data_IF_808641828700
#
_entry.id   IF_808641828700
#
_cell.length_a   1.000
_cell.length_b   1.000
_cell.length_c   1.000
_cell.angle_alpha   90.00
_cell.angle_beta   90.00
_cell.angle_gamma   90.00
#
_symmetry.space_group_name_H-M   'P 1'
#
loop_
_entity.id
_entity.type
_entity.pdbx_description
1 polymer ?
#
# COMPACT_ATOMS: atom_id res chain seq x y z
N UNK A 1 3.69 35.46 -10.22
CA UNK A 1 4.54 35.19 -11.35
C UNK A 1 4.92 33.28 -11.28
N UNK A 2 4.07 33.02 -10.45
CA UNK A 2 4.12 31.43 -10.55
C UNK A 2 2.74 30.76 -10.95
N UNK A 3 1.59 31.75 -10.77
CA UNK A 3 0.57 30.80 -11.50
C UNK A 3 0.81 30.41 -12.96
N UNK A 4 1.29 30.74 -13.86
CA UNK A 4 1.59 30.25 -15.31
C UNK A 4 2.42 29.00 -15.31
N UNK A 5 3.19 28.20 -14.04
CA UNK A 5 3.86 27.03 -13.88
C UNK A 5 3.04 25.92 -13.77
N UNK A 6 2.17 26.29 -12.42
CA UNK A 6 0.98 25.43 -12.09
C UNK A 6 0.01 25.59 -13.07
N UNK A 7 -0.31 25.86 -14.09
CA UNK A 7 -1.36 25.51 -15.36
C UNK A 7 -1.36 23.94 -15.81
N UNK A 8 -2.12 23.39 -15.32
CA UNK A 8 -2.61 21.88 -15.67
C UNK A 8 -2.01 21.33 -17.21
N UNK A 9 -2.13 22.69 -18.63
CA UNK A 9 -1.77 22.50 -19.36
C UNK A 9 0.12 22.39 -19.76
N UNK A 10 0.73 23.00 -19.06
CA UNK A 10 2.47 22.60 -18.85
C UNK A 10 2.29 21.39 -18.03
N UNK A 11 1.70 21.06 -17.04
CA UNK A 11 2.36 19.60 -16.31
C UNK A 11 1.87 18.57 -16.98
N UNK A 12 0.86 18.72 -17.72
CA UNK A 12 0.90 17.25 -18.92
C UNK A 12 1.89 17.23 -19.98
N UNK A 13 2.05 18.69 -20.20
CA UNK A 13 3.14 18.29 -21.13
C UNK A 13 4.51 17.55 -20.89
N UNK A 14 4.50 18.52 -19.41
CA UNK A 14 5.57 17.91 -18.95
C UNK A 14 5.62 16.05 -18.23
N UNK A 15 4.59 15.74 -18.14
CA UNK A 15 4.39 14.85 -18.15
C UNK A 15 4.54 13.79 -19.33
N UNK A 16 3.41 14.25 -20.20
CA UNK A 16 3.72 13.59 -21.52
C UNK A 16 5.02 13.13 -21.89
N UNK A 17 6.26 14.40 -21.86
CA UNK A 17 7.31 14.34 -22.24
C UNK A 17 8.08 12.82 -21.96
N UNK A 18 8.14 13.45 -20.11
CA UNK A 18 8.16 12.30 -19.27
C UNK A 18 7.83 10.69 -19.40
N UNK A 19 6.65 10.77 -19.60
CA UNK A 19 6.14 9.10 -19.81
C UNK A 19 6.33 9.00 -21.23
N UNK A 20 6.97 9.56 -22.04
CA UNK A 20 8.04 9.36 -23.44
C UNK A 20 9.48 8.85 -23.36
N UNK A 21 9.82 9.67 -22.27
CA UNK A 21 11.04 8.83 -21.83
C UNK A 21 11.48 7.89 -20.80
N UNK A 22 10.09 7.50 -19.69
CA UNK A 22 10.48 6.90 -19.04
C UNK A 22 9.30 5.72 -19.39
N UNK A 23 8.38 5.77 -20.52
CA UNK A 23 7.28 4.87 -20.57
C UNK A 23 6.41 5.14 -19.86
N UNK A 24 5.18 4.84 -20.52
CA UNK A 24 3.86 4.68 -19.80
C UNK A 24 3.80 3.46 -18.85
N UNK A 25 4.52 2.44 -19.14
CA UNK A 25 4.43 1.49 -18.40
C UNK A 25 5.38 1.59 -16.64
N UNK A 26 6.39 2.47 -17.01
CA UNK A 26 6.99 2.68 -15.63
C UNK A 26 6.61 3.51 -14.75
N UNK A 27 5.97 4.20 -15.28
CA UNK A 27 4.97 5.20 -14.17
C UNK A 27 4.16 4.34 -13.23
N UNK A 28 3.03 3.32 -13.41
CA UNK A 28 2.45 2.45 -12.73
C UNK A 28 3.44 1.41 -12.07
N UNK A 29 4.72 1.34 -11.85
CA UNK A 29 5.46 0.05 -11.44
C UNK A 29 5.76 0.75 -10.45
N UNK A 30 6.75 2.07 -10.73
CA UNK A 30 7.55 3.34 -9.64
C UNK A 30 6.09 3.92 -9.07
N UNK A 31 4.67 4.18 -9.33
CA UNK A 31 3.91 4.30 -8.44
C UNK A 31 3.64 3.46 -7.67
N UNK A 32 3.24 2.08 -7.61
CA UNK A 32 3.33 1.03 -6.98
C UNK A 32 4.25 1.09 -5.69
N UNK A 33 5.33 0.84 -6.03
CA UNK A 33 6.61 0.85 -4.82
C UNK A 33 6.58 2.19 -4.10
N UNK A 34 6.55 3.55 -4.78
CA UNK A 34 6.51 5.10 -4.01
C UNK A 34 5.01 4.65 -2.94
N UNK A 35 3.81 3.84 -3.39
CA UNK A 35 2.68 3.81 -3.03
C UNK A 35 2.59 3.35 -1.55
N UNK A 36 3.05 2.16 -1.76
CA UNK A 36 3.75 1.23 -0.52
C UNK A 36 4.62 1.80 0.62
N UNK A 37 5.23 2.60 -0.11
CA UNK A 37 6.23 3.64 0.72
C UNK A 37 5.49 4.73 1.51
N UNK A 38 4.81 5.25 1.37
CA UNK A 38 4.14 6.20 1.54
C UNK A 38 2.97 5.43 2.29
N UNK A 39 2.17 4.57 2.29
CA UNK A 39 1.07 3.93 3.07
C UNK A 39 1.95 3.00 4.18
N UNK A 40 3.32 2.92 4.14
CA UNK A 40 3.68 2.38 5.04
C UNK A 40 4.75 3.38 6.11
N UNK A 41 5.07 4.63 5.78
CA UNK A 41 4.79 5.97 6.31
C UNK A 41 4.11 6.71 7.09
N UNK A 42 2.93 6.83 5.80
CA UNK A 42 1.48 7.29 6.81
C UNK A 42 1.25 6.68 8.13
N UNK A 43 1.08 5.46 7.71
CA UNK A 43 0.90 4.00 8.76
C UNK A 43 1.86 4.32 10.53
N UNK A 44 3.02 4.48 10.01
CA UNK A 44 4.08 4.97 10.92
C UNK A 44 3.94 6.44 11.50
N UNK A 45 3.61 7.35 10.65
CA UNK A 45 3.25 8.87 11.39
C UNK A 45 1.80 8.98 11.66
N UNK A 46 0.93 7.84 11.83
CA UNK A 46 -0.61 8.22 11.86
C UNK A 46 -0.36 7.33 13.28
N UNK A 47 0.23 6.53 13.74
CA UNK A 47 1.00 5.23 15.08
C UNK A 47 1.92 6.47 15.73
N UNK A 48 2.65 7.30 15.37
CA UNK A 48 3.34 8.07 16.30
C UNK A 48 2.35 9.15 16.63
N UNK A 49 1.38 9.64 16.28
CA UNK A 49 0.22 10.65 16.59
C UNK A 49 -0.87 10.32 17.16
N UNK A 50 -1.08 9.30 17.20
CA UNK A 50 -2.39 8.93 17.56
C UNK A 50 -2.17 7.38 18.41
N UNK A 51 -2.24 7.93 20.36
CA UNK A 51 -3.39 6.75 20.73
C UNK A 51 -4.20 6.36 20.27
N UNK A 52 -5.00 5.12 20.31
CA UNK A 52 -5.49 4.26 19.48
C UNK A 52 -6.79 4.65 18.93
N UNK A 53 -6.93 4.98 17.48
CA UNK A 53 -8.13 4.78 17.01
C UNK A 53 -8.00 4.30 15.53
N UNK A 54 -8.28 2.74 15.69
CA UNK A 54 -8.74 2.07 14.80
C UNK A 54 -9.47 2.65 13.54
N UNK A 55 -8.94 2.52 11.94
CA UNK A 55 -9.83 2.33 10.91
C UNK A 55 -9.03 2.29 10.00
N UNK A 56 -9.29 0.87 8.98
CA UNK A 56 -9.05 0.99 7.55
C UNK A 56 -8.06 -0.52 7.46
N UNK A 57 -8.80 -1.52 7.48
CA UNK A 57 -8.52 -3.14 7.35
C UNK A 57 -9.33 -2.95 5.55
N UNK A 58 -8.82 -3.05 4.60
CA UNK A 58 -8.99 -3.62 3.46
C UNK A 58 -8.21 -4.26 2.48
N UNK A 59 -8.09 -5.31 3.03
CA UNK A 59 -6.37 -5.88 2.52
C UNK A 59 -7.24 -7.19 1.75
N UNK A 60 -8.48 -7.18 0.05
CA UNK A 60 -8.78 -8.00 -0.06
C UNK A 60 -7.70 -9.18 -0.75
N UNK A 61 -8.51 -10.64 -0.57
CA UNK A 61 -7.89 -11.78 -1.49
C UNK A 61 -6.50 -11.57 -2.03
N UNK A 62 -5.44 -12.36 -1.28
CA UNK A 62 -4.77 -13.60 -2.46
C UNK A 62 -4.05 -13.94 -1.44
N UNK A 63 -4.09 -15.68 -0.72
CA UNK A 63 -3.19 -16.58 -0.49
C UNK A 63 -3.70 -17.70 0.14
N UNK A 64 -4.39 -18.07 -1.24
CA UNK A 64 -4.50 -19.71 -0.88
C UNK A 64 -2.62 -20.38 -1.15
N UNK A 65 -2.80 -21.38 -0.34
CA UNK A 65 -1.57 -22.39 -0.66
C UNK A 65 -0.23 -21.96 0.67
N UNK A 66 -0.37 -22.66 1.37
CA UNK A 66 0.99 -23.43 2.32
C UNK A 66 0.54 -24.50 3.24
N UNK A 67 0.93 -25.58 3.10
CA UNK A 67 1.29 -26.80 3.53
C UNK A 67 0.87 -26.69 4.95
N UNK A 68 0.10 -27.37 5.58
CA UNK A 68 -0.04 -28.89 6.73
C UNK A 68 0.32 -28.31 8.17
N UNK A 69 0.51 -29.07 9.57
CA UNK A 69 -0.63 -29.47 10.35
C UNK A 69 -0.09 -29.23 12.00
N UNK A 70 -0.48 -28.76 12.56
CA UNK A 70 0.05 -28.85 14.29
C UNK A 70 -1.25 -28.84 15.52
N UNK A 71 -1.35 -30.70 15.54
CA UNK A 71 -1.32 -30.69 16.82
C UNK A 71 -1.65 -29.89 17.97
N UNK A 72 -3.15 -30.12 18.03
CA UNK A 72 -3.80 -29.61 19.51
C UNK A 72 -3.98 -30.98 19.77
N UNK A 73 -3.20 -31.93 21.11
CA UNK A 73 -2.87 -31.44 22.20
C UNK A 73 -3.78 -30.63 23.32
N UNK A 74 -4.97 -31.01 23.76
CA UNK A 74 -5.58 -30.84 25.70
C UNK A 74 -6.73 -32.10 24.74
N UNK A 75 -6.27 -33.08 26.20
CA UNK A 75 -6.28 -33.40 26.89
C UNK A 75 -7.49 -32.77 28.29
N UNK A 76 -8.25 -33.70 28.47
CA UNK A 76 -9.38 -33.49 29.34
C UNK A 76 -10.88 -33.32 29.15
N UNK A 77 -11.57 -34.97 29.36
CA UNK A 77 -12.34 -35.04 29.73
C UNK A 77 -13.14 -36.27 29.65
N UNK A 78 -12.85 -37.43 30.67
CA UNK A 78 -13.63 -38.77 30.42
C UNK A 78 -14.44 -38.28 31.47
N UNK A 79 -15.77 -38.75 31.26
CA UNK A 79 -16.78 -38.99 32.71
C UNK A 79 -16.39 -41.05 32.79
N UNK A 80 -16.12 -41.05 33.88
CA UNK A 80 -16.56 -42.41 34.14
C UNK A 80 -17.67 -42.72 35.37
#
# INVERSE_FOLDING_TARGET
MLEGLFQPMHLLVIAGIALLIFGPKRLPELGKGLGDGIRGFKSAMDQAHAAPQATAEMKGTIIASDCEPKTQANASMRPD
#
